data_IF_709810639905
#
_entry.id   IF_709810639905
#
_cell.length_a   1.000
_cell.length_b   1.000
_cell.length_c   1.000
_cell.angle_alpha   90.00
_cell.angle_beta   90.00
_cell.angle_gamma   90.00
#
_symmetry.space_group_name_H-M   'P 1'
#
loop_
_entity.id
_entity.type
_entity.pdbx_description
1 polymer ?
#
# COMPACT_ATOMS: atom_id res chain seq x y z
N UNK A 1 -2.46 -20.21 13.77
CA UNK A 1 -1.41 -19.21 13.56
C UNK A 1 -1.97 -19.06 12.30
N UNK A 2 -1.41 -17.71 11.85
CA UNK A 2 -1.73 -16.98 10.24
C UNK A 2 -1.01 -17.40 9.33
N UNK A 3 -1.46 -17.76 7.75
CA UNK A 3 -0.04 -17.75 6.53
C UNK A 3 0.83 -16.91 6.73
N UNK A 4 0.56 -15.74 7.26
CA UNK A 4 1.90 -15.02 7.70
C UNK A 4 2.69 -14.58 8.52
N UNK A 5 1.80 -15.03 9.59
CA UNK A 5 2.80 -15.53 10.92
C UNK A 5 3.62 -16.63 10.59
N UNK A 6 3.43 -17.75 10.27
CA UNK A 6 3.98 -18.84 9.64
C UNK A 6 5.11 -18.60 9.04
N UNK A 7 5.04 -17.88 7.92
CA UNK A 7 6.24 -16.95 7.06
C UNK A 7 7.03 -16.35 8.04
N UNK A 8 7.01 -15.62 8.72
CA UNK A 8 7.75 -14.60 9.80
C UNK A 8 8.24 -16.03 10.70
N UNK A 9 7.67 -16.09 11.52
CA UNK A 9 8.23 -17.83 12.14
C UNK A 9 9.11 -18.49 11.45
N UNK A 10 8.93 -18.75 10.06
CA UNK A 10 9.91 -19.72 8.80
C UNK A 10 11.09 -18.58 8.75
N UNK A 11 10.95 -17.24 8.64
CA UNK A 11 12.08 -15.92 8.12
C UNK A 11 13.02 -16.42 9.19
N UNK A 12 12.35 -16.29 10.72
CA UNK A 12 13.11 -16.12 12.32
C UNK A 12 13.75 -17.43 12.52
N UNK A 13 13.21 -18.81 12.55
CA UNK A 13 14.08 -19.85 12.66
C UNK A 13 14.73 -20.12 11.61
N UNK A 14 15.31 -19.46 10.58
CA UNK A 14 16.04 -19.86 9.53
C UNK A 14 17.55 -18.70 9.66
N UNK A 15 17.38 -17.67 10.23
CA UNK A 15 17.92 -16.54 10.81
C UNK A 15 18.32 -16.93 11.70
N UNK A 16 17.76 -17.73 12.84
CA UNK A 16 18.33 -17.67 14.43
C UNK A 16 17.75 -19.01 14.64
N UNK A 17 18.27 -20.40 14.32
CA UNK A 17 18.08 -21.48 14.27
C UNK A 17 18.01 -21.93 15.85
N UNK A 18 18.87 -21.82 16.45
CA UNK A 18 19.30 -21.75 18.08
C UNK A 18 18.62 -21.22 18.56
N UNK A 19 17.25 -20.36 18.50
CA UNK A 19 16.57 -19.89 19.64
C UNK A 19 14.93 -19.92 19.55
N UNK A 20 14.85 -20.30 21.02
CA UNK A 20 13.74 -20.84 21.53
C UNK A 20 12.13 -20.53 20.57
N UNK A 21 11.65 -21.57 20.48
CA UNK A 21 10.89 -21.73 19.51
C UNK A 21 9.57 -20.83 19.79
N UNK A 22 9.23 -20.72 21.12
CA UNK A 22 8.05 -19.77 21.70
C UNK A 22 8.95 -18.33 21.13
N UNK A 23 9.56 -18.02 21.78
CA UNK A 23 10.20 -16.67 21.63
C UNK A 23 9.71 -16.28 19.92
N UNK A 24 10.46 -17.08 19.09
CA UNK A 24 10.29 -17.17 17.50
C UNK A 24 8.31 -17.07 17.15
N UNK A 25 7.86 -17.36 17.86
CA UNK A 25 6.01 -17.66 18.07
C UNK A 25 5.95 -16.18 18.42
N UNK A 26 6.11 -15.97 19.13
CA UNK A 26 6.40 -14.77 20.40
C UNK A 26 6.13 -13.21 18.90
N UNK A 27 7.74 -13.43 18.35
CA UNK A 27 7.89 -12.50 17.80
C UNK A 27 7.27 -12.23 16.45
N UNK A 28 7.07 -13.55 16.04
CA UNK A 28 6.52 -13.57 14.24
C UNK A 28 4.89 -12.76 14.62
N UNK A 29 4.05 -13.25 15.70
CA UNK A 29 2.81 -12.63 16.25
C UNK A 29 3.22 -11.30 16.73
N UNK A 30 3.64 -10.68 16.87
CA UNK A 30 3.56 -9.29 17.27
C UNK A 30 4.51 -8.48 16.80
N UNK A 31 5.03 -8.84 14.94
CA UNK A 31 5.62 -8.44 14.42
C UNK A 31 4.18 -8.30 13.16
N UNK A 32 3.47 -9.39 12.86
CA UNK A 32 2.02 -9.43 12.28
C UNK A 32 1.31 -8.47 12.79
N UNK A 33 0.87 -8.55 14.08
CA UNK A 33 -0.08 -8.04 14.87
C UNK A 33 0.12 -6.03 14.74
N UNK A 34 1.30 -5.95 14.82
CA UNK A 34 1.72 -4.78 14.88
C UNK A 34 1.70 -4.16 13.62
N UNK A 35 1.87 -4.94 12.03
CA UNK A 35 1.04 -4.89 10.69
C UNK A 35 -0.34 -4.49 10.27
N UNK A 36 -0.46 -5.45 11.18
CA UNK A 36 -2.12 -5.35 10.76
C UNK A 36 -2.53 -3.96 11.16
N UNK A 37 -2.34 -3.68 12.57
CA UNK A 37 -2.97 -2.50 13.35
C UNK A 37 -2.10 -1.11 12.45
N UNK A 38 -1.05 -1.13 12.20
CA UNK A 38 -0.26 -0.02 11.43
C UNK A 38 -0.27 0.47 10.15
N UNK A 39 -1.12 -1.00 9.15
CA UNK A 39 -1.54 -0.87 8.24
C UNK A 39 -3.12 -0.58 7.75
N UNK A 40 -3.96 -0.32 8.86
CA UNK A 40 -5.39 -0.15 9.24
C UNK A 40 -4.94 1.51 9.40
N UNK A 41 -4.05 1.72 10.52
CA UNK A 41 -4.03 3.33 10.91
C UNK A 41 -3.32 4.35 9.05
N UNK A 42 -2.70 3.46 8.57
CA UNK A 42 -2.11 3.98 7.42
C UNK A 42 -3.05 4.08 6.37
N UNK A 43 -4.24 3.46 6.18
CA UNK A 43 -5.46 3.42 5.27
C UNK A 43 -6.06 4.27 5.89
N UNK A 44 -6.22 4.92 7.35
CA UNK A 44 -7.08 5.98 7.68
C UNK A 44 -6.83 7.59 7.25
N UNK A 45 -4.89 7.20 7.02
CA UNK A 45 -4.14 8.27 7.21
C UNK A 45 -4.30 8.97 5.25
N UNK A 46 -4.35 7.30 4.43
CA UNK A 46 -4.84 7.60 3.12
C UNK A 46 -5.80 8.42 3.19
N UNK A 47 -7.20 7.97 3.30
CA UNK A 47 -8.38 7.83 3.28
C UNK A 47 -8.94 9.53 3.37
N UNK A 48 -7.85 10.35 4.52
CA UNK A 48 -7.63 11.36 5.01
C UNK A 48 -7.13 12.36 4.29
N UNK A 49 -7.22 12.14 2.73
CA UNK A 49 -6.77 13.04 1.50
C UNK A 49 -7.46 14.24 1.39
N UNK A 50 -7.09 15.03 1.14
CA UNK A 50 -7.65 16.63 0.48
C UNK A 50 -8.87 16.40 -0.49
N UNK A 51 -10.47 16.90 -0.08
CA UNK A 51 -11.45 16.82 -1.29
C UNK A 51 -11.00 17.37 -2.67
N UNK A 52 -10.09 18.20 -2.73
CA UNK A 52 -9.51 18.81 -4.07
C UNK A 52 -8.77 17.89 -4.71
N UNK A 53 -7.77 17.01 -3.96
CA UNK A 53 -7.20 16.21 -5.13
C UNK A 53 -8.22 14.91 -5.50
N UNK A 54 -9.07 14.57 -4.52
CA UNK A 54 -10.03 13.87 -4.85
C UNK A 54 -10.94 13.81 -6.35
N UNK A 55 -11.36 15.31 -6.33
CA UNK A 55 -11.92 15.64 -7.72
C UNK A 55 -11.49 15.90 -8.80
N UNK A 56 -10.10 16.48 -8.61
CA UNK A 56 -9.02 16.51 -9.53
C UNK A 56 -8.69 14.96 -10.24
N UNK A 57 -8.53 13.80 -9.53
CA UNK A 57 -7.82 12.94 -9.92
C UNK A 57 -8.93 12.01 -10.35
N UNK A 58 -10.49 12.01 -10.09
CA UNK A 58 -11.47 11.74 -10.79
C UNK A 58 -11.86 12.29 -11.98
N UNK A 59 -11.69 13.97 -11.88
CA UNK A 59 -11.71 14.13 -13.23
C UNK A 59 -10.60 14.23 -14.22
N UNK A 60 -9.57 13.60 -13.53
CA UNK A 60 -8.31 13.23 -14.47
C UNK A 60 -8.73 11.33 -15.30
N UNK A 61 -9.24 10.48 -14.27
CA UNK A 61 -9.70 9.20 -15.22
C UNK A 61 -10.68 9.83 -15.60
N UNK A 62 -12.09 10.58 -15.49
CA UNK A 62 -13.25 10.53 -16.46
C UNK A 62 -12.37 10.96 -18.21
N UNK A 63 -11.19 11.82 -17.85
CA UNK A 63 -10.62 12.10 -18.73
C UNK A 63 -9.86 11.00 -20.05
N UNK A 64 -9.67 10.58 -18.82
CA UNK A 64 -8.60 9.16 -19.45
C UNK A 64 -9.37 8.00 -20.00
N UNK A 65 -10.56 7.57 -19.27
CA UNK A 65 -11.55 6.71 -19.94
C UNK A 65 -12.41 7.13 -21.17
N UNK A 66 -12.64 8.39 -21.65
CA UNK A 66 -12.93 9.53 -22.87
C UNK A 66 -11.26 9.28 -23.89
N UNK A 67 -10.06 9.37 -23.01
CA UNK A 67 -9.36 9.38 -24.33
C UNK A 67 -9.28 7.56 -24.88
N UNK A 68 -9.38 6.84 -24.01
CA UNK A 68 -9.30 5.46 -24.51
C UNK A 68 -10.57 5.44 -25.18
N UNK A 69 -11.54 5.56 -24.92
CA UNK A 69 -12.75 5.55 -26.21
C UNK A 69 -12.26 5.75 -27.28
N UNK A 70 -11.99 7.16 -27.81
CA UNK A 70 -11.65 7.84 -28.44
C UNK A 70 -10.43 7.22 -29.20
N UNK A 71 -9.39 6.35 -29.00
CA UNK A 71 -8.78 5.05 -29.21
C UNK A 71 -9.46 4.36 -29.66
N UNK A 72 -10.21 3.39 -28.87
CA UNK A 72 -10.96 2.52 -29.03
C UNK A 72 -11.80 2.14 -30.59
N UNK A 73 -12.73 3.87 -30.54
CA UNK A 73 -13.46 3.62 -32.13
C UNK A 73 -12.27 3.63 -33.43
N UNK A 74 -10.73 4.17 -33.27
CA UNK A 74 -9.81 3.68 -33.94
C UNK A 74 -9.95 2.82 -34.42
N UNK A 75 -9.80 1.61 -34.07
CA UNK A 75 -9.32 0.32 -33.62
C UNK A 75 -9.81 -0.42 -35.37
N UNK A 76 -8.85 -1.28 -36.26
CA UNK A 76 -9.47 -1.61 -37.44
C UNK A 76 -9.87 -3.09 -37.13
N UNK A 77 -10.16 -3.46 -38.57
CA UNK A 77 -11.45 -4.95 -38.32
C UNK A 77 -10.74 -6.06 -37.31
N UNK A 78 -9.48 -6.15 -37.35
CA UNK A 78 -9.04 -7.57 -36.50
C UNK A 78 -8.95 -6.94 -34.99
N UNK A 79 -8.71 -5.85 -34.74
CA UNK A 79 -8.66 -5.63 -33.13
C UNK A 79 -10.05 -5.61 -32.70
N UNK A 80 -11.08 -5.34 -33.54
CA UNK A 80 -12.38 -5.56 -33.17
C UNK A 80 -13.01 -7.20 -33.04
N UNK A 81 -12.50 -7.65 -33.55
CA UNK A 81 -12.89 -9.14 -33.54
C UNK A 81 -12.25 -9.81 -32.62
N UNK A 82 -10.88 -9.68 -32.14
CA UNK A 82 -9.72 -9.99 -30.89
C UNK A 82 -10.84 -9.26 -29.35
N UNK A 83 -11.51 -8.30 -29.39
CA UNK A 83 -12.25 -7.69 -28.68
C UNK A 83 -13.57 -8.20 -28.43
N UNK A 84 -14.42 -9.24 -29.34
CA UNK A 84 -15.86 -9.74 -28.72
C UNK A 84 -16.10 -10.24 -27.69
N UNK A 85 -14.94 -10.95 -26.97
CA UNK A 85 -15.39 -11.80 -25.73
C UNK A 85 -15.09 -10.84 -24.61
N UNK A 86 -14.60 -9.72 -24.75
CA UNK A 86 -14.70 -8.82 -23.48
C UNK A 86 -15.82 -7.70 -24.07
N UNK A 87 -16.40 -7.36 -25.00
CA UNK A 87 -17.90 -6.88 -24.84
C UNK A 87 -19.10 -7.72 -24.65
N UNK A 88 -18.31 -8.72 -24.63
CA UNK A 88 -19.77 -9.74 -23.83
C UNK A 88 -19.41 -9.70 -22.03
N UNK A 89 -17.98 -9.79 -21.83
CA UNK A 89 -18.59 -9.18 -20.26
C UNK A 89 -18.45 -8.47 -19.76
N UNK A 90 -18.55 -6.99 -20.74
CA UNK A 90 -19.10 -5.50 -20.59
C UNK A 90 -21.00 -5.46 -20.16
N UNK A 91 -21.69 -6.45 -20.26
CA UNK A 91 -23.27 -6.18 -20.04
C UNK A 91 -23.59 -5.39 -21.50
N UNK A 92 -23.23 -5.57 -22.40
CA UNK A 92 -23.35 -5.42 -23.68
C UNK A 92 -24.64 -6.56 -23.73
N UNK A 93 -25.92 -6.17 -24.10
CA UNK A 93 -27.27 -6.60 -24.58
C UNK A 93 -27.15 -7.71 -25.65
N UNK A 94 -26.76 -8.58 -25.23
CA UNK A 94 -26.45 -10.05 -26.46
C UNK A 94 -25.62 -9.85 -27.81
N UNK A 95 -24.83 -10.19 -27.97
CA UNK A 95 -23.62 -10.23 -29.65
C UNK A 95 -24.07 -9.14 -30.51
N UNK A 96 -22.79 -8.91 -29.82
CA UNK A 96 -22.26 -8.10 -31.30
C UNK A 96 -21.71 -9.11 -31.97
N UNK A 97 -22.63 -9.66 -33.24
CA UNK A 97 -21.89 -10.63 -34.11
C UNK A 97 -21.00 -10.40 -34.89
N UNK A 98 -20.39 -8.68 -34.64
CA UNK A 98 -19.63 -8.12 -35.74
C UNK A 98 -18.56 -7.31 -34.99
N UNK A 99 -16.96 -7.31 -35.38
CA UNK A 99 -16.31 -5.78 -34.74
C UNK A 99 -16.50 -4.96 -34.33
N UNK A 100 -17.61 -4.10 -35.54
CA UNK A 100 -18.30 -2.58 -34.79
C UNK A 100 -19.18 -2.80 -33.71
N UNK A 101 -19.76 -3.60 -33.71
CA UNK A 101 -20.68 -3.97 -32.55
C UNK A 101 -20.01 -3.82 -31.22
N UNK A 102 -18.75 -4.41 -31.23
CA UNK A 102 -18.20 -4.90 -30.06
C UNK A 102 -16.96 -3.68 -29.34
N UNK A 103 -16.67 -3.06 -30.73
CA UNK A 103 -16.20 -1.26 -30.71
C UNK A 103 -16.95 -0.35 -29.66
N UNK A 104 -18.19 -0.64 -30.04
CA UNK A 104 -19.39 0.75 -30.03
C UNK A 104 -19.90 0.07 -28.56
N UNK A 105 -20.10 -1.09 -27.72
CA UNK A 105 -20.61 -1.89 -26.52
C UNK A 105 -19.31 -1.35 -25.98
N UNK A 106 -18.16 -1.75 -26.61
CA UNK A 106 -17.06 -1.18 -25.20
C UNK A 106 -16.99 0.26 -25.21
N UNK A 107 -17.09 1.06 -26.37
CA UNK A 107 -16.82 2.15 -26.10
C UNK A 107 -17.93 3.59 -25.46
N UNK A 108 -19.47 2.51 -25.59
CA UNK A 108 -20.54 3.36 -24.68
C UNK A 108 -20.25 2.75 -23.24
N UNK A 109 -19.48 1.72 -22.89
CA UNK A 109 -19.47 1.31 -21.47
C UNK A 109 -18.35 2.51 -20.94
N UNK A 110 -17.26 2.25 -21.61
CA UNK A 110 -16.45 3.32 -21.47
C UNK A 110 -16.88 5.15 -21.11
N UNK A 111 -17.68 5.42 -22.13
CA UNK A 111 -18.50 6.73 -21.47
C UNK A 111 -19.37 7.06 -20.52
N UNK A 112 -19.97 5.72 -19.91
CA UNK A 112 -21.19 5.19 -19.12
C UNK A 112 -20.27 5.53 -17.87
N UNK A 113 -19.25 4.84 -17.87
CA UNK A 113 -18.23 4.93 -16.82
C UNK A 113 -17.51 6.02 -15.94
N UNK A 114 -17.00 7.10 -17.37
CA UNK A 114 -16.35 8.14 -17.77
C UNK A 114 -17.72 9.33 -16.93
N UNK A 115 -18.54 9.36 -17.35
CA UNK A 115 -19.74 10.18 -16.69
C UNK A 115 -20.40 9.66 -15.11
N UNK A 116 -20.49 8.23 -15.14
CA UNK A 116 -20.30 8.25 -13.21
C UNK A 116 -19.13 8.65 -12.72
N UNK A 117 -17.86 8.76 -13.23
CA UNK A 117 -16.98 8.88 -12.14
C UNK A 117 -16.92 10.54 -12.33
N UNK A 118 -17.30 11.31 -12.97
CA UNK A 118 -17.82 12.72 -13.45
C UNK A 118 -18.71 13.22 -12.09
N UNK A 119 -19.90 12.58 -12.44
CA UNK A 119 -21.21 12.41 -11.23
C UNK A 119 -20.47 12.55 -9.92
N UNK A 120 -19.95 11.45 -9.59
CA UNK A 120 -18.87 11.12 -8.27
C UNK A 120 -18.14 12.34 -7.96
N UNK A 121 -17.20 13.03 -8.79
CA UNK A 121 -16.24 14.12 -8.53
C UNK A 121 -17.19 15.35 -8.05
N UNK A 122 -18.63 15.22 -8.43
CA UNK A 122 -19.74 16.65 -7.92
C UNK A 122 -20.21 16.50 -6.60
N UNK A 123 -20.03 15.12 -6.63
CA UNK A 123 -20.79 14.94 -4.94
C UNK A 123 -19.86 14.63 -3.99
N UNK A 124 -18.60 14.88 -4.34
CA UNK A 124 -17.63 15.33 -3.16
C UNK A 124 -17.51 16.50 -2.75
N UNK A 125 -17.72 16.72 -1.69
CA UNK A 125 -17.59 18.26 -0.55
C UNK A 125 -16.20 18.53 -0.26
N UNK A 126 -15.92 19.80 -1.42
CA UNK A 126 -14.26 20.19 -1.23
C UNK A 126 -14.41 20.85 0.34
N UNK A 127 -15.24 21.14 1.26
CA UNK A 127 -15.36 21.64 2.52
C UNK A 127 -15.09 20.09 3.40
N UNK A 128 -15.10 19.07 2.93
CA UNK A 128 -15.40 17.76 3.71
C UNK A 128 -14.29 17.91 4.91
N UNK A 129 -14.81 17.59 6.36
CA UNK A 129 -13.92 17.79 7.67
C UNK A 129 -12.80 16.46 7.54
N UNK A 130 -11.76 16.18 8.02
CA UNK A 130 -10.54 15.87 8.04
C UNK A 130 -11.17 14.16 8.97
N UNK A 131 -10.88 13.13 8.14
CA UNK A 131 -10.96 11.69 9.29
C UNK A 131 -11.20 11.69 10.58
N UNK A 132 -9.64 12.52 10.80
CA UNK A 132 -9.01 12.61 11.76
C UNK A 132 -10.45 13.37 13.30
N UNK A 133 -11.30 14.49 12.52
CA UNK A 133 -11.97 14.77 13.06
C UNK A 133 -13.09 13.67 14.49
N UNK A 134 -13.25 12.27 13.64
CA UNK A 134 -13.85 11.43 14.44
C UNK A 134 -12.84 11.00 15.29
N UNK A 135 -11.87 11.46 15.89
CA UNK A 135 -11.55 10.60 17.09
C UNK A 135 -11.12 12.13 17.87
N UNK A 136 -10.91 13.01 17.25
CA UNK A 136 -10.75 14.53 18.20
C UNK A 136 -11.77 15.37 17.45
N UNK A 137 -12.68 15.70 18.14
CA UNK A 137 -13.32 17.66 17.86
C UNK A 137 -12.49 18.50 17.53
N UNK A 138 -11.82 18.74 18.49
CA UNK A 138 -10.88 19.58 18.31
C UNK A 138 -9.59 20.14 17.31
N UNK A 139 -9.58 18.37 16.83
CA UNK A 139 -8.40 18.08 15.35
C UNK A 139 -9.38 18.87 13.82
N UNK A 140 -10.19 19.60 13.93
CA UNK A 140 -11.20 20.48 12.86
C UNK A 140 -9.96 21.15 12.31
N UNK A 141 -8.90 21.32 12.79
CA UNK A 141 -8.31 22.50 12.04
C UNK A 141 -7.10 21.56 11.25
N UNK A 142 -7.70 21.55 9.66
CA UNK A 142 -6.37 21.38 8.69
C UNK A 142 -6.25 20.39 8.55
N UNK A 143 -6.59 19.31 7.35
CA UNK A 143 -5.78 18.31 6.90
C UNK A 143 -4.10 18.05 6.85
N UNK A 144 -3.32 18.23 7.65
CA UNK A 144 -1.76 18.33 7.75
C UNK A 144 -1.33 18.19 5.98
N UNK A 145 -0.82 19.27 5.33
CA UNK A 145 -0.33 18.87 3.67
C UNK A 145 0.86 17.65 3.25
N UNK A 146 1.06 16.74 4.53
CA UNK A 146 2.17 15.39 4.16
C UNK A 146 1.69 14.81 3.31
N UNK A 147 2.60 14.42 2.95
CA UNK A 147 2.66 12.76 1.99
C UNK A 147 2.14 12.14 2.88
N UNK A 148 1.39 10.68 2.30
CA UNK A 148 1.28 9.70 3.26
C UNK A 148 2.35 8.58 3.97
N UNK A 149 1.95 9.18 5.10
CA UNK A 149 2.88 7.94 5.89
C UNK A 149 2.74 6.99 5.84
N UNK A 150 4.22 6.22 5.39
CA UNK A 150 4.31 4.74 5.58
C UNK A 150 4.64 4.21 7.03
N UNK A 151 3.42 4.38 7.57
CA UNK A 151 2.94 4.17 8.96
C UNK A 151 3.19 2.62 9.18
N UNK A 152 2.69 1.63 8.20
CA UNK A 152 2.91 0.04 8.53
C UNK A 152 4.35 0.11 8.41
N UNK A 153 5.50 0.34 7.39
CA UNK A 153 6.86 0.05 6.81
C UNK A 153 7.60 0.51 8.21
N UNK A 154 7.06 1.79 9.06
CA UNK A 154 7.34 2.25 10.80
C UNK A 154 7.82 1.33 11.55
N UNK A 155 6.50 0.72 12.05
CA UNK A 155 6.24 -0.27 12.94
C UNK A 155 6.54 -0.97 12.99
N UNK A 156 6.31 -1.86 12.24
CA UNK A 156 6.95 -3.65 11.07
C UNK A 156 8.19 -3.16 11.47
N UNK A 157 9.51 -2.32 11.07
CA UNK A 157 10.48 -2.07 10.88
C UNK A 157 11.26 -1.76 12.33
N UNK A 158 10.04 -1.21 13.43
CA UNK A 158 10.85 -1.02 14.70
C UNK A 158 10.88 -2.46 15.42
N UNK A 159 9.57 -3.16 15.00
CA UNK A 159 9.51 -4.22 15.50
C UNK A 159 10.59 -5.50 15.30
N UNK A 160 10.73 -5.07 14.08
CA UNK A 160 11.83 -6.44 13.36
C UNK A 160 13.47 -5.77 14.16
N UNK A 161 13.73 -4.27 14.54
CA UNK A 161 14.71 -4.31 15.28
C UNK A 161 14.53 -5.29 16.49
N UNK A 162 13.45 -4.78 17.48
CA UNK A 162 13.87 -5.49 18.55
C UNK A 162 13.63 -6.93 18.71
N UNK A 163 12.57 -7.68 17.91
CA UNK A 163 13.49 -8.87 17.44
C UNK A 163 14.39 -9.51 17.27
N UNK A 164 15.06 -8.29 16.09
CA UNK A 164 16.23 -9.11 16.15
C UNK A 164 17.51 -8.57 17.13
N UNK A 165 17.22 -7.59 17.77
CA UNK A 165 18.13 -7.47 19.34
C UNK A 165 17.79 -8.72 20.20
N UNK A 166 16.75 -9.02 20.80
CA UNK A 166 16.42 -9.84 21.48
C UNK A 166 16.85 -11.68 20.57
N UNK A 167 16.37 -11.53 19.39
CA UNK A 167 16.42 -13.35 19.05
C UNK A 167 18.01 -13.28 19.13
N UNK A 168 18.66 -12.60 18.58
CA UNK A 168 20.40 -12.64 17.79
C UNK A 168 21.32 -12.41 19.32
N UNK A 169 20.74 -11.48 20.44
CA UNK A 169 21.68 -10.67 21.23
C UNK A 169 22.39 -9.68 21.19
N UNK A 170 22.51 -9.28 19.38
CA UNK A 170 23.59 -8.07 19.07
C UNK A 170 22.60 -7.11 18.62
N UNK A 171 23.24 -5.63 18.66
CA UNK A 171 22.60 -4.66 18.27
C UNK A 171 21.90 -4.57 16.45
N UNK A 172 21.02 -4.44 16.52
CA UNK A 172 20.92 -4.67 15.21
C UNK A 172 21.32 -3.11 14.55
N UNK A 173 21.96 -3.21 13.30
CA UNK A 173 22.86 -2.12 12.10
C UNK A 173 22.68 -2.64 10.96
N UNK A 174 22.74 -1.63 10.27
CA UNK A 174 22.54 -1.43 8.93
C UNK A 174 24.31 -1.14 8.04
N UNK A 175 24.60 -2.14 7.46
CA UNK A 175 26.34 -1.66 6.81
C UNK A 175 25.97 -1.00 5.87
N UNK A 176 27.09 -0.29 6.00
CA UNK A 176 27.03 0.41 3.80
C UNK A 176 28.40 0.39 3.09
N UNK A 177 28.97 -0.45 2.01
CA UNK A 177 29.90 -0.87 1.25
C UNK A 177 29.54 -0.50 -0.22
N UNK A 178 30.72 0.12 -0.79
CA UNK A 178 30.35 0.48 -2.13
C UNK A 178 28.73 1.61 -2.75
N UNK A 179 28.26 2.44 -1.70
CA UNK A 179 27.02 2.72 -1.83
C UNK A 179 25.73 1.97 -1.44
N UNK A 180 26.18 0.74 -1.23
CA UNK A 180 24.79 -0.19 -1.22
C UNK A 180 24.77 -0.68 0.46
N UNK A 181 23.56 -0.92 1.27
CA UNK A 181 23.39 -1.08 2.49
C UNK A 181 23.25 -2.77 2.18
N UNK A 182 23.85 -3.16 3.39
CA UNK A 182 23.57 -4.58 3.57
C UNK A 182 23.93 -5.13 5.23
N UNK A 183 23.21 -6.44 5.57
CA UNK A 183 23.52 -6.62 7.03
C UNK A 183 22.47 -7.74 6.91
N UNK A 184 22.61 -8.32 8.53
CA UNK A 184 21.66 -9.38 8.75
C UNK A 184 20.34 -8.78 9.09
N UNK A 185 20.47 -7.63 9.81
CA UNK A 185 19.59 -6.78 10.33
C UNK A 185 18.22 -6.47 9.19
N UNK A 186 19.08 -5.99 8.33
CA UNK A 186 18.40 -5.15 6.60
C UNK A 186 17.66 -6.65 5.98
N UNK A 187 18.56 -7.58 5.82
CA UNK A 187 18.12 -8.61 5.50
C UNK A 187 16.79 -9.41 5.95
N UNK A 188 16.40 -9.29 6.98
CA UNK A 188 15.32 -9.84 7.95
C UNK A 188 14.33 -8.71 7.78
N UNK A 189 14.45 -7.40 8.31
CA UNK A 189 13.60 -6.51 7.22
C UNK A 189 13.13 -6.68 6.26
N UNK A 190 13.70 -6.83 5.30
CA UNK A 190 13.69 -7.49 3.75
C UNK A 190 12.60 -8.37 3.63
N UNK A 191 13.17 -9.59 4.67
CA UNK A 191 12.04 -10.63 4.58
C UNK A 191 10.75 -10.69 4.82
N UNK A 192 10.76 -9.68 6.08
CA UNK A 192 9.89 -9.59 6.79
C UNK A 192 8.50 -8.67 5.91
N UNK A 193 9.39 -7.72 5.05
CA UNK A 193 8.64 -7.16 4.54
C UNK A 193 7.87 -7.82 3.63
N UNK A 194 8.63 -8.44 2.85
CA UNK A 194 8.02 -9.21 1.37
C UNK A 194 6.78 -10.14 2.15
N UNK A 195 7.20 -10.87 3.02
CA UNK A 195 6.27 -11.65 3.79
C UNK A 195 4.90 -11.24 4.37
N UNK A 196 4.57 -9.88 4.25
CA UNK A 196 3.49 -8.91 4.73
C UNK A 196 3.13 -8.05 3.53
N UNK A 197 3.93 -8.49 2.52
CA UNK A 197 3.41 -7.70 1.17
C UNK A 197 3.37 -5.94 1.47
N UNK A 198 4.63 -5.57 2.11
CA UNK A 198 4.86 -4.08 2.78
C UNK A 198 5.68 -3.35 1.50
N UNK A 199 4.38 -2.55 0.44
CA UNK A 199 5.12 -1.82 -0.43
C UNK A 199 6.31 -0.37 0.49
N UNK A 200 6.98 -0.15 0.37
CA UNK A 200 8.05 0.28 0.87
C UNK A 200 9.66 -0.29 0.79
N UNK A 201 10.52 0.85 1.01
CA UNK A 201 12.08 0.43 0.95
C UNK A 201 12.42 0.20 2.38
N UNK A 202 12.98 -1.42 1.97
CA UNK A 202 13.20 -1.72 3.48
C UNK A 202 14.54 -0.96 4.31
N UNK A 203 15.03 -0.60 3.34
CA UNK A 203 16.66 0.10 3.60
C UNK A 203 16.33 1.39 4.48
N UNK A 204 15.10 1.67 3.67
CA UNK A 204 14.90 3.25 4.37
C UNK A 204 14.87 2.91 5.89
N UNK A 205 13.50 1.85 6.06
CA UNK A 205 12.68 1.99 7.27
C UNK A 205 13.93 1.02 8.34
N UNK A 206 14.52 -0.12 7.66
CA UNK A 206 15.61 -0.50 8.96
C UNK A 206 16.41 1.00 9.33
N UNK A 207 17.13 1.27 8.61
CA UNK A 207 18.11 2.61 9.23
C UNK A 207 17.14 3.68 10.10
N UNK A 208 16.04 3.83 9.56
CA UNK A 208 14.97 4.54 10.33
C UNK A 208 15.08 4.18 12.04
N UNK A 209 14.60 2.92 11.81
CA UNK A 209 14.57 2.14 13.41
C UNK A 209 15.88 1.89 14.14
N UNK A 210 17.04 1.50 13.09
CA UNK A 210 18.32 1.91 14.10
C UNK A 210 18.17 3.32 14.48
N UNK A 211 17.91 4.71 14.04
CA UNK A 211 18.50 5.79 14.30
C UNK A 211 17.40 5.95 15.28
N UNK A 212 16.05 5.65 15.12
CA UNK A 212 15.21 5.90 16.66
C UNK A 212 15.42 5.34 17.78
N UNK A 213 15.54 3.98 17.85
CA UNK A 213 15.78 3.00 18.86
C UNK A 213 16.95 3.72 19.74
N UNK A 214 18.10 3.94 18.61
CA UNK A 214 19.47 5.11 19.53
C UNK A 214 19.16 6.28 19.83
N UNK A 215 18.72 6.77 19.45
CA UNK A 215 17.79 8.01 20.59
C UNK A 215 16.97 7.88 21.16
N UNK A 216 15.94 6.90 21.42
CA UNK A 216 15.14 6.32 22.88
C UNK A 216 16.63 5.66 23.65
N UNK A 217 17.19 5.01 22.91
CA UNK A 217 18.31 4.46 24.48
C UNK A 217 19.01 5.54 24.89
N UNK A 218 18.92 6.62 24.28
CA UNK A 218 19.56 7.60 25.16
C UNK A 218 18.55 8.84 26.27
N UNK A 219 17.72 8.48 26.99
CA UNK A 219 17.72 9.23 28.00
C UNK A 219 18.72 9.53 29.16
N UNK A 220 18.80 11.22 29.10
CA UNK A 220 19.25 11.84 30.47
C UNK A 220 20.37 11.06 31.00
N UNK A 221 21.77 11.36 30.21
CA UNK A 221 22.98 11.80 30.99
C UNK A 221 22.78 12.91 31.67
N UNK A 222 22.39 13.57 32.54
CA UNK A 222 21.86 14.63 33.36
C UNK A 222 22.00 14.85 34.50
#
# INVERSE_FOLDING_TARGET
>A
MSIEEEKLASIMRTAWPDADASAIEGWAYEIRSSSSVSGALEQLEQMDRDPNKDIKDLGAVSRSLRAAQKKLIKVGHEGGWALLNSSVQAHAPSAAPNAGRAIEALSRLLDEIATGVEEAARLVDPQAASTDAIFDSALTERRAPSRPKKTQASFVALECYDAFTDLSGREARVATDGGKAYGPFLDFVTSSFAALNIEASPETWARNAVRYRRKVKRPTDC
#
